data_IF_606672596448
#
_entry.id   IF_606672596448
#
_cell.length_a   1.000
_cell.length_b   1.000
_cell.length_c   1.000
_cell.angle_alpha   90.00
_cell.angle_beta   90.00
_cell.angle_gamma   90.00
#
_symmetry.space_group_name_H-M   'P 1'
#
loop_
_entity.id
_entity.type
_entity.pdbx_description
1 polymer ?
#
# COMPACT_ATOMS: atom_id res chain seq x y z
N UNK A 1 1.15 10.75 23.98
CA UNK A 1 2.07 10.01 22.78
C UNK A 1 1.03 9.43 22.21
N UNK A 2 1.49 9.69 20.97
CA UNK A 2 0.68 8.94 19.71
C UNK A 2 1.85 7.50 19.57
N UNK A 3 0.62 6.28 19.51
CA UNK A 3 1.50 4.95 19.95
C UNK A 3 2.78 4.83 18.35
N UNK A 4 3.69 4.66 18.63
CA UNK A 4 4.43 3.78 17.14
C UNK A 4 4.74 2.41 17.01
N UNK A 5 4.86 1.96 16.12
CA UNK A 5 4.78 0.77 15.56
C UNK A 5 6.11 0.14 15.27
N UNK A 6 6.78 -0.68 15.57
CA UNK A 6 8.12 -0.99 15.09
C UNK A 6 8.00 -2.69 13.81
N UNK A 7 6.68 -3.24 13.81
CA UNK A 7 6.11 -3.62 12.88
C UNK A 7 4.74 -2.83 11.95
N UNK A 8 4.52 -2.93 11.06
CA UNK A 8 3.81 -2.26 9.84
C UNK A 8 3.13 -3.22 9.15
N UNK A 9 2.17 -3.62 8.96
CA UNK A 9 1.58 -4.65 7.74
C UNK A 9 0.78 -3.87 7.14
N UNK A 10 0.26 -3.52 5.77
CA UNK A 10 0.03 -3.06 4.98
C UNK A 10 -0.74 -4.10 3.51
N UNK A 11 -1.44 -3.88 3.38
CA UNK A 11 -2.75 -4.38 2.27
C UNK A 11 -3.08 -3.02 0.91
N UNK A 12 -1.96 -2.50 0.95
CA UNK A 12 -2.59 -1.13 0.10
C UNK A 12 -3.69 -1.41 -1.69
N UNK A 13 -4.29 -0.26 -1.71
CA UNK A 13 -5.46 -0.39 -2.46
C UNK A 13 -4.77 -0.06 -3.75
N UNK A 14 -4.07 -1.06 -4.19
CA UNK A 14 -3.24 -0.51 -5.83
C UNK A 14 -4.01 -0.52 -6.66
N UNK A 15 -3.73 0.69 -6.96
CA UNK A 15 -4.57 0.81 -8.68
C UNK A 15 -3.51 0.10 -9.77
N UNK A 16 -4.11 -0.81 -10.79
CA UNK A 16 -3.34 -1.67 -11.47
C UNK A 16 -4.05 -1.51 -13.24
N UNK A 17 -3.35 -1.12 -13.78
CA UNK A 17 -4.63 -1.16 -14.85
C UNK A 17 -5.01 -2.31 -16.02
N UNK A 18 -4.69 -3.42 -15.52
CA UNK A 18 -5.42 -5.08 -15.67
C UNK A 18 -6.95 -4.90 -15.29
N UNK A 19 -7.62 -4.49 -15.76
CA UNK A 19 -9.10 -4.34 -15.33
C UNK A 19 -9.97 -5.60 -16.26
N UNK A 20 -9.38 -6.22 -16.84
CA UNK A 20 -9.90 -7.38 -18.07
C UNK A 20 -10.04 -8.50 -17.05
N UNK A 21 -9.85 -8.64 -16.29
CA UNK A 21 -9.73 -10.15 -15.52
C UNK A 21 -10.37 -9.77 -14.14
N UNK A 22 -10.98 -11.09 -13.89
CA UNK A 22 -12.54 -11.37 -12.74
C UNK A 22 -12.07 -10.61 -11.52
N UNK A 23 -10.89 -10.48 -11.07
CA UNK A 23 -9.97 -10.01 -9.83
C UNK A 23 -9.52 -8.28 -9.59
N UNK A 24 -10.19 -7.97 -10.36
CA UNK A 24 -9.85 -6.35 -10.50
C UNK A 24 -10.74 -5.41 -8.99
N UNK A 25 -9.30 -4.66 -8.47
CA UNK A 25 -9.90 -4.60 -6.68
C UNK A 25 -10.66 -3.79 -6.92
N UNK A 26 -10.79 -2.53 -7.86
CA UNK A 26 -11.63 -1.79 -7.95
C UNK A 26 -13.45 -1.99 -8.16
N UNK A 27 -13.22 -3.26 -8.75
CA UNK A 27 -14.67 -3.59 -8.23
C UNK A 27 -14.99 -4.03 -6.71
N UNK A 28 -14.01 -4.32 -6.02
CA UNK A 28 -14.55 -4.46 -4.57
C UNK A 28 -14.28 -3.02 -3.72
N UNK A 29 -13.15 -2.07 -3.83
CA UNK A 29 -13.16 -1.14 -3.24
C UNK A 29 -12.53 -0.11 -4.00
N UNK A 30 -11.93 1.21 -3.66
CA UNK A 30 -11.89 2.44 -4.17
C UNK A 30 -9.99 1.97 -4.24
N UNK A 31 -9.60 2.30 -5.27
CA UNK A 31 -8.20 1.82 -5.64
C UNK A 31 -7.38 3.73 -5.69
N UNK A 32 -6.06 3.46 -5.23
CA UNK A 32 -5.65 4.52 -5.21
C UNK A 32 -4.22 4.51 -5.99
N UNK A 33 -3.06 5.48 -6.68
CA UNK A 33 -2.64 5.15 -7.80
C UNK A 33 -1.81 5.20 -6.99
N UNK A 34 -0.19 5.16 -7.45
CA UNK A 34 0.89 4.90 -6.26
C UNK A 34 1.29 5.87 -5.71
N UNK A 35 1.48 7.34 -6.57
CA UNK A 35 1.85 8.61 -6.41
C UNK A 35 1.02 8.73 -5.06
N UNK A 36 -0.15 8.75 -4.47
CA UNK A 36 -1.18 8.89 -3.56
C UNK A 36 -0.68 8.09 -2.51
N UNK A 37 -0.46 6.76 -2.55
CA UNK A 37 0.14 5.50 -1.80
C UNK A 37 1.50 5.84 -1.08
N UNK A 38 2.34 6.51 -1.94
CA UNK A 38 3.96 7.11 -1.04
C UNK A 38 3.33 8.40 -0.26
N UNK A 39 2.17 8.54 -0.25
CA UNK A 39 1.98 10.57 0.48
C UNK A 39 1.28 10.23 1.54
N UNK A 40 1.30 8.42 2.13
CA UNK A 40 0.54 8.33 3.27
C UNK A 40 1.50 8.38 4.65
N UNK A 41 0.70 9.29 5.57
CA UNK A 41 1.81 9.43 6.55
C UNK A 41 2.05 8.60 7.39
N UNK A 42 2.76 7.52 6.75
CA UNK A 42 3.21 6.42 8.01
C UNK A 42 4.29 6.81 8.86
N UNK A 43 5.03 7.57 8.59
CA UNK A 43 6.04 8.30 9.25
C UNK A 43 5.64 8.89 10.91
N UNK A 44 3.79 9.26 10.75
CA UNK A 44 3.29 9.46 12.09
C UNK A 44 3.29 8.33 12.95
N UNK A 45 2.97 6.77 12.72
CA UNK A 45 2.81 5.73 13.33
C UNK A 45 4.20 4.61 13.69
N UNK A 46 5.08 5.34 12.43
CA UNK A 46 6.62 4.27 12.38
C UNK A 46 7.23 5.05 13.78
N UNK A 47 7.83 3.50 14.42
CA UNK A 47 8.89 3.84 15.09
C UNK A 47 10.22 4.14 14.27
N UNK A 48 11.41 4.72 15.33
CA UNK A 48 12.52 4.87 14.70
C UNK A 48 12.75 4.06 13.58
N UNK A 49 12.99 2.50 14.49
CA UNK A 49 13.62 1.42 13.93
C UNK A 49 12.24 0.44 14.30
N UNK A 50 12.12 0.42 12.34
CA UNK A 50 10.64 -0.20 12.18
C UNK A 50 10.78 -1.14 10.97
N UNK A 51 9.74 -2.09 10.79
CA UNK A 51 9.84 -2.96 9.64
C UNK A 51 8.29 -2.70 8.76
N UNK A 52 8.48 -2.61 7.54
CA UNK A 52 7.36 -2.39 6.74
C UNK A 52 6.86 -3.99 5.84
N UNK A 53 6.21 -4.71 6.63
CA UNK A 53 5.54 -6.00 5.27
C UNK A 53 4.37 -5.39 4.76
N UNK A 54 4.27 -5.47 3.20
CA UNK A 54 3.62 -5.27 2.90
C UNK A 54 3.39 -5.74 1.53
N UNK A 55 1.88 -6.04 0.64
CA UNK A 55 1.73 -6.88 -0.73
C UNK A 55 1.85 -6.25 -1.87
N UNK A 56 2.70 -6.30 -2.49
CA UNK A 56 2.99 -6.00 -3.59
C UNK A 56 2.57 -6.72 -4.69
N UNK A 57 1.96 -5.90 -6.21
CA UNK A 57 1.93 -6.08 -7.08
C UNK A 57 2.75 -6.81 -8.29
N UNK A 58 2.93 -8.23 -8.67
CA UNK A 58 4.52 -8.14 -9.19
C UNK A 58 4.54 -7.24 -10.62
N UNK A 59 4.05 -6.15 -10.96
CA UNK A 59 4.89 -5.49 -11.96
C UNK A 59 5.39 -3.60 -11.78
N UNK A 60 5.31 -3.57 -10.28
CA UNK A 60 6.42 -2.63 -9.81
C UNK A 60 7.73 -2.24 -9.41
N UNK A 61 8.00 -3.34 -10.08
CA UNK A 61 9.50 -3.92 -10.09
C UNK A 61 10.12 -3.09 -11.60
N UNK A 62 9.41 -2.34 -12.19
CA UNK A 62 9.66 -2.20 -13.59
C UNK A 62 9.08 -1.18 -13.98
N UNK A 63 8.62 0.01 -13.27
CA UNK A 63 8.03 0.93 -13.70
C UNK A 63 8.80 2.15 -12.97
#
# INVERSE_FOLDING_TARGET
MEQKYSLILADPPWQYNNAVSNGAANNHYATTDFYSLTRLPIEQIAAENSVLCMWCTGNFSAE
#
